data_IF_564734370729
#
_entry.id   IF_564734370729
#
_cell.length_a   1.000
_cell.length_b   1.000
_cell.length_c   1.000
_cell.angle_alpha   90.00
_cell.angle_beta   90.00
_cell.angle_gamma   90.00
#
_symmetry.space_group_name_H-M   'P 1'
#
loop_
_entity.id
_entity.type
_entity.pdbx_description
1 polymer ?
#
# COMPACT_ATOMS: atom_id res chain seq x y z
N UNK A 1 -30.86 33.08 53.98
CA UNK A 1 -31.47 32.14 52.97
C UNK A 1 -30.39 32.49 51.57
N UNK A 2 -28.81 33.64 51.45
CA UNK A 2 -28.29 33.66 50.51
C UNK A 2 -27.29 32.40 50.98
N UNK A 3 -26.90 31.51 51.56
CA UNK A 3 -25.96 30.17 51.92
C UNK A 3 -26.25 28.91 51.45
N UNK A 4 -27.24 28.86 51.69
CA UNK A 4 -28.21 27.85 51.41
C UNK A 4 -28.63 27.38 49.92
N UNK A 5 -28.28 28.53 49.38
CA UNK A 5 -29.20 29.11 47.53
C UNK A 5 -27.18 28.86 47.18
N UNK A 6 -26.20 28.88 47.68
CA UNK A 6 -24.78 29.07 46.97
C UNK A 6 -24.59 27.32 46.98
N UNK A 7 -24.62 26.87 48.29
CA UNK A 7 -24.50 25.31 48.75
C UNK A 7 -25.23 24.57 47.42
N UNK A 8 -26.17 24.92 47.27
CA UNK A 8 -27.50 24.17 46.35
C UNK A 8 -27.07 24.65 44.94
N UNK A 9 -26.43 25.23 44.32
CA UNK A 9 -25.73 25.68 42.83
C UNK A 9 -24.52 24.85 42.31
N UNK A 10 -23.48 25.06 44.06
CA UNK A 10 -22.54 23.52 44.24
C UNK A 10 -22.81 22.89 43.59
N UNK A 11 -23.71 22.42 44.36
CA UNK A 11 -24.15 20.47 44.01
C UNK A 11 -24.93 20.25 42.60
N UNK A 12 -25.64 21.34 41.96
CA UNK A 12 -26.17 21.30 40.72
C UNK A 12 -24.84 21.09 40.00
N UNK A 13 -24.10 22.12 40.27
CA UNK A 13 -22.55 22.25 39.06
C UNK A 13 -21.71 20.48 39.02
N UNK A 14 -21.65 20.18 39.92
CA UNK A 14 -21.22 19.19 40.23
C UNK A 14 -21.62 17.34 39.74
N UNK A 15 -23.00 17.57 39.68
CA UNK A 15 -23.39 16.68 39.29
C UNK A 15 -23.90 16.99 37.76
N UNK A 16 -24.07 18.31 37.12
CA UNK A 16 -23.61 18.75 35.69
C UNK A 16 -22.30 18.27 35.26
N UNK A 17 -21.08 17.87 35.86
CA UNK A 17 -20.13 18.37 35.29
C UNK A 17 -19.49 16.48 35.38
N UNK A 18 -20.31 15.16 36.94
CA UNK A 18 -20.23 14.22 36.78
C UNK A 18 -20.91 13.77 35.83
N UNK A 19 -22.10 14.16 35.45
CA UNK A 19 -22.63 13.86 33.85
C UNK A 19 -22.39 14.04 32.94
N UNK A 20 -21.30 15.11 32.47
CA UNK A 20 -20.63 15.36 31.69
C UNK A 20 -19.56 14.19 31.17
N UNK A 21 -19.07 13.98 32.43
CA UNK A 21 -17.69 12.61 32.70
C UNK A 21 -18.05 11.51 32.19
N UNK A 22 -19.64 10.58 32.95
CA UNK A 22 -20.01 10.05 32.26
C UNK A 22 -20.39 10.20 30.67
N UNK A 23 -21.03 10.91 30.22
CA UNK A 23 -21.12 10.96 28.39
C UNK A 23 -19.94 11.32 27.67
N UNK A 24 -18.83 12.02 28.79
CA UNK A 24 -17.33 11.97 27.67
C UNK A 24 -16.48 10.69 27.35
N UNK A 25 -16.97 9.36 28.42
CA UNK A 25 -16.30 8.22 28.91
C UNK A 25 -17.43 7.47 28.00
N UNK A 26 -18.91 7.92 27.49
CA UNK A 26 -19.62 7.03 27.10
C UNK A 26 -19.29 6.86 25.34
N UNK A 27 -18.76 8.18 24.75
CA UNK A 27 -18.88 9.32 23.84
C UNK A 27 -17.05 8.15 23.28
N UNK A 28 -16.18 8.15 24.40
CA UNK A 28 -14.69 7.42 23.91
C UNK A 28 -15.11 5.93 23.80
N UNK A 29 -15.93 5.26 24.33
CA UNK A 29 -15.85 4.22 24.55
C UNK A 29 -16.92 3.79 22.86
N UNK A 30 -17.58 4.54 22.63
CA UNK A 30 -19.07 4.26 21.09
C UNK A 30 -17.88 4.72 20.10
N UNK A 31 -16.76 5.83 19.95
CA UNK A 31 -16.02 5.60 18.91
C UNK A 31 -14.72 4.65 18.51
N UNK A 32 -14.24 4.07 19.99
CA UNK A 32 -13.66 2.73 20.05
C UNK A 32 -14.35 1.24 19.66
N UNK A 33 -15.75 1.22 19.77
CA UNK A 33 -16.26 0.38 19.26
C UNK A 33 -16.59 0.67 17.43
N UNK A 34 -16.69 1.56 17.54
CA UNK A 34 -16.23 1.59 16.19
C UNK A 34 -15.44 1.23 14.69
N UNK A 35 -14.06 1.35 15.80
CA UNK A 35 -12.91 1.02 14.75
C UNK A 35 -12.68 -0.22 14.83
N UNK A 36 -13.34 -1.40 15.34
CA UNK A 36 -13.22 -2.97 15.20
C UNK A 36 -14.59 -3.53 14.23
N UNK A 37 -15.04 -2.85 12.82
CA UNK A 37 -15.68 -3.37 12.18
C UNK A 37 -15.07 -3.62 10.85
N UNK A 38 -14.02 -2.98 10.85
CA UNK A 38 -13.19 -3.05 9.49
C UNK A 38 -11.66 -4.26 9.54
N UNK A 39 -11.45 -4.49 10.74
CA UNK A 39 -10.44 -5.31 10.77
C UNK A 39 -10.19 -6.79 10.08
N UNK A 40 -11.26 -7.83 9.98
CA UNK A 40 -11.21 -8.29 8.92
C UNK A 40 -10.75 -8.34 7.74
N UNK A 41 -11.59 -7.35 6.86
CA UNK A 41 -10.90 -7.06 5.76
C UNK A 41 -9.79 -6.07 5.27
N UNK A 42 -9.34 -5.57 6.02
CA UNK A 42 -8.07 -5.33 6.60
C UNK A 42 -6.99 -6.16 6.86
N UNK A 43 -7.23 -7.29 7.40
CA UNK A 43 -6.46 -8.44 7.46
C UNK A 43 -6.24 -9.32 6.16
N UNK A 44 -7.47 -9.29 5.70
CA UNK A 44 -7.73 -9.93 4.67
C UNK A 44 -7.28 -9.63 3.46
N UNK A 45 -7.23 -8.17 3.31
CA UNK A 45 -6.41 -7.42 2.11
C UNK A 45 -4.81 -7.62 2.45
N UNK A 46 -4.48 -7.62 3.64
CA UNK A 46 -3.14 -8.00 3.75
C UNK A 46 -2.50 -8.89 3.45
N UNK A 47 -3.10 -10.10 3.59
CA UNK A 47 -2.79 -11.87 3.10
C UNK A 47 -2.46 -12.00 1.74
N UNK A 48 -3.91 -11.12 0.69
CA UNK A 48 -4.38 -11.16 -0.50
C UNK A 48 -2.84 -10.54 -1.23
N UNK A 49 -2.30 -9.02 -0.26
CA UNK A 49 -1.46 -8.48 -1.43
C UNK A 49 -0.21 -9.47 -0.64
N UNK A 50 0.09 -9.72 0.22
CA UNK A 50 1.49 -10.81 0.50
C UNK A 50 1.20 -11.78 -0.26
N UNK A 51 0.47 -12.86 -0.80
CA UNK A 51 0.29 -13.50 -1.69
C UNK A 51 0.89 -13.19 -2.95
N UNK A 52 0.15 -12.02 -3.41
CA UNK A 52 0.50 -11.60 -4.61
C UNK A 52 1.61 -11.32 -4.61
N UNK A 53 2.34 -10.82 -3.70
CA UNK A 53 3.98 -10.47 -3.49
C UNK A 53 5.24 -11.34 -3.72
N UNK A 54 4.63 -12.58 -2.87
CA UNK A 54 5.17 -13.74 -2.99
C UNK A 54 5.27 -14.84 -4.38
N UNK A 55 4.26 -14.39 -5.04
CA UNK A 55 4.10 -14.92 -6.43
C UNK A 55 5.22 -14.20 -7.43
N UNK A 56 5.15 -13.04 -6.90
CA UNK A 56 6.10 -11.84 -7.94
C UNK A 56 7.59 -12.49 -7.67
N UNK A 57 7.88 -12.76 -6.22
CA UNK A 57 9.27 -12.75 -6.07
C UNK A 57 10.07 -14.66 -6.46
N UNK A 58 8.85 -15.36 -6.26
CA UNK A 58 8.69 -16.86 -6.62
C UNK A 58 9.23 -16.66 -7.97
N UNK A 59 8.23 -15.91 -8.99
CA UNK A 59 8.87 -15.51 -10.51
C UNK A 59 9.97 -14.84 -11.04
N UNK A 60 10.41 -14.40 -10.14
CA UNK A 60 11.31 -13.10 -10.47
C UNK A 60 12.82 -13.67 -10.02
N UNK A 61 12.80 -14.61 -9.24
CA UNK A 61 14.40 -15.10 -8.69
C UNK A 61 14.98 -15.63 -9.70
N UNK A 62 14.19 -16.37 -10.65
CA UNK A 62 14.86 -17.24 -12.03
C UNK A 62 16.10 -16.05 -12.66
N UNK A 63 15.11 -14.81 -12.19
CA UNK A 63 16.38 -13.44 -13.24
C UNK A 63 17.56 -12.97 -12.38
N UNK A 64 17.21 -13.09 -11.06
CA UNK A 64 18.71 -12.79 -10.26
C UNK A 64 19.71 -13.64 -10.72
N UNK A 65 20.36 -13.07 -11.87
CA UNK A 65 21.83 -13.66 -12.73
C UNK A 65 22.07 -12.73 -13.78
N UNK A 66 23.37 -13.08 -13.60
CA UNK A 66 23.96 -12.00 -14.91
C UNK A 66 23.42 -12.57 -16.54
N UNK A 67 22.49 -11.86 -16.80
CA UNK A 67 21.67 -11.98 -18.30
C UNK A 67 22.69 -10.66 -19.47
N UNK A 68 22.32 -11.81 -20.70
CA UNK A 68 22.97 -10.54 -21.94
C UNK A 68 21.79 -10.25 -22.79
N UNK A 69 21.98 -9.48 -23.02
CA UNK A 69 20.57 -9.08 -24.43
C UNK A 69 21.11 -9.58 -25.74
N UNK A 70 20.30 -10.50 -26.50
CA UNK A 70 20.96 -10.83 -27.62
C UNK A 70 20.32 -9.97 -28.77
N UNK A 71 21.00 -8.77 -29.02
CA UNK A 71 20.73 -7.57 -30.43
C UNK A 71 19.52 -8.58 -31.65
N UNK A 72 20.72 -9.56 -32.32
CA UNK A 72 20.34 -10.11 -33.41
C UNK A 72 18.68 -11.05 -33.27
N UNK A 73 18.36 -11.20 -32.17
CA UNK A 73 16.75 -11.86 -31.52
C UNK A 73 15.79 -11.08 -31.45
N UNK A 74 16.23 -9.54 -31.75
CA UNK A 74 14.96 -8.28 -31.43
C UNK A 74 13.91 -9.24 -32.36
N UNK A 75 12.52 -9.10 -32.08
CA UNK A 75 11.11 -9.16 -32.56
C UNK A 75 9.72 -8.21 -31.91
N UNK A 76 9.39 -8.03 -32.79
CA UNK A 76 7.88 -7.44 -32.82
C UNK A 76 7.04 -8.18 -32.03
N UNK A 77 6.25 -7.96 -30.68
CA UNK A 77 5.44 -8.34 -30.23
C UNK A 77 4.32 -7.77 -29.96
N UNK A 78 2.58 -8.39 -30.00
CA UNK A 78 1.53 -7.62 -29.61
C UNK A 78 1.43 -7.59 -28.40
N UNK A 79 1.06 -6.23 -27.82
CA UNK A 79 0.90 -5.89 -26.09
C UNK A 79 0.24 -6.80 -25.31
N UNK A 80 -0.58 -8.01 -26.47
CA UNK A 80 -1.67 -9.12 -25.31
C UNK A 80 -0.39 -10.44 -25.01
N UNK A 81 1.19 -10.40 -25.64
CA UNK A 81 1.99 -11.43 -25.21
C UNK A 81 2.96 -10.66 -24.13
N UNK A 82 2.58 -9.70 -23.48
CA UNK A 82 2.99 -9.02 -22.31
C UNK A 82 2.61 -9.55 -21.15
N UNK A 83 2.63 -10.66 -19.88
CA UNK A 83 2.38 -11.10 -18.96
C UNK A 83 2.50 -10.34 -17.69
N UNK A 84 1.33 -9.15 -17.28
CA UNK A 84 1.87 -8.92 -16.08
C UNK A 84 0.62 -9.80 -15.35
N UNK A 85 1.63 -10.04 -14.26
CA UNK A 85 0.70 -10.79 -12.79
C UNK A 85 -0.20 -10.47 -12.03
N UNK A 86 -0.03 -9.57 -11.15
CA UNK A 86 -0.78 -8.36 -10.12
C UNK A 86 0.09 -7.15 -10.31
N UNK A 87 -0.81 -6.21 -9.49
CA UNK A 87 -0.53 -4.84 -9.19
C UNK A 87 0.83 -4.50 -8.70
N UNK A 88 1.91 -5.73 -8.14
CA UNK A 88 2.57 -5.09 -8.08
C UNK A 88 4.00 -5.86 -8.55
N UNK A 89 4.00 -6.06 -9.89
CA UNK A 89 4.58 -6.70 -11.02
C UNK A 89 5.58 -5.43 -11.65
N UNK A 90 7.04 -6.02 -11.58
CA UNK A 90 7.69 -4.43 -11.95
C UNK A 90 7.70 -4.62 -13.63
N UNK A 91 7.06 -5.37 -14.33
CA UNK A 91 6.89 -5.68 -15.79
C UNK A 91 6.78 -3.90 -16.24
N UNK A 92 7.32 -3.64 -17.54
CA UNK A 92 7.36 -2.34 -17.97
C UNK A 92 7.59 -1.39 -17.07
N UNK A 93 8.40 -1.17 -15.41
CA UNK A 93 8.81 -0.73 -14.56
C UNK A 93 10.12 -0.58 -14.70
N UNK A 94 10.91 -1.98 -15.38
CA UNK A 94 12.21 -2.19 -15.05
C UNK A 94 12.80 -1.74 -16.26
N UNK A 95 14.26 -0.64 -15.23
CA UNK A 95 15.11 0.10 -16.40
C UNK A 95 16.43 -0.23 -16.21
N UNK A 96 17.43 -0.19 -17.16
CA UNK A 96 18.57 -0.79 -17.07
C UNK A 96 19.28 1.00 -17.05
N UNK A 97 20.99 0.67 -16.89
CA UNK A 97 21.72 2.05 -16.71
C UNK A 97 21.26 2.48 -18.21
N UNK A 98 21.75 4.01 -18.55
CA UNK A 98 21.91 4.57 -19.78
C UNK A 98 22.76 3.89 -20.50
N UNK A 99 24.01 3.65 -20.39
CA UNK A 99 25.32 3.48 -20.41
C UNK A 99 24.65 1.43 -21.41
N UNK A 100 24.27 0.40 -20.63
CA UNK A 100 24.09 -0.38 -21.21
C UNK A 100 23.24 -0.37 -22.06
N UNK A 101 22.34 0.68 -22.20
CA UNK A 101 20.84 1.20 -23.04
C UNK A 101 22.05 1.44 -24.31
N UNK A 102 22.85 2.28 -24.12
CA UNK A 102 23.75 3.00 -25.58
C UNK A 102 24.35 1.83 -25.83
N UNK A 103 24.75 1.03 -25.40
CA UNK A 103 25.52 0.03 -26.20
C UNK A 103 24.53 -1.24 -26.79
N UNK A 104 23.61 -1.32 -26.64
CA UNK A 104 22.17 -2.07 -26.83
C UNK A 104 21.94 -1.25 -28.53
N UNK A 105 21.98 -0.14 -28.11
CA UNK A 105 21.05 0.94 -29.31
C UNK A 105 22.75 0.93 -30.49
N UNK A 106 23.53 0.77 -30.35
CA UNK A 106 25.01 1.32 -30.94
C UNK A 106 25.06 -0.42 -31.67
N UNK A 107 24.86 -1.38 -31.32
CA UNK A 107 24.27 -3.03 -31.98
C UNK A 107 23.18 -2.97 -32.57
N UNK A 108 22.56 -2.52 -32.03
CA UNK A 108 21.35 -2.69 -33.14
C UNK A 108 21.79 -1.54 -34.53
N UNK A 109 21.88 -0.54 -34.20
CA UNK A 109 22.25 0.27 -35.90
C UNK A 109 23.28 -0.73 -36.56
N UNK A 110 24.44 -1.28 -35.76
CA UNK A 110 25.63 -2.14 -36.49
C UNK A 110 24.97 -3.31 -37.02
N UNK A 111 23.88 -4.14 -36.39
CA UNK A 111 23.34 -4.99 -37.21
C UNK A 111 22.58 -5.32 -38.15
N UNK A 112 21.29 -4.15 -38.30
CA UNK A 112 20.28 -3.66 -38.79
C UNK A 112 20.33 -2.67 -39.94
N UNK A 113 21.82 -1.67 -40.10
CA UNK A 113 21.85 -0.49 -41.17
C UNK A 113 22.78 -0.66 -41.75
N UNK A 114 23.78 -1.55 -41.51
CA UNK A 114 24.85 -1.82 -42.47
C UNK A 114 24.36 -2.38 -43.51
#
# INVERSE_FOLDING_TARGET
MAELDKKFSFWKSLQCYANTLSDAEYNGLQSRSYQHANLPNFTHNLISNFEEIKEIIKTYKRFNKVSFAKCLDIRTISKNRIKILNKFDPCGKIKVSSETLNKIDQKMIENFTN
#
